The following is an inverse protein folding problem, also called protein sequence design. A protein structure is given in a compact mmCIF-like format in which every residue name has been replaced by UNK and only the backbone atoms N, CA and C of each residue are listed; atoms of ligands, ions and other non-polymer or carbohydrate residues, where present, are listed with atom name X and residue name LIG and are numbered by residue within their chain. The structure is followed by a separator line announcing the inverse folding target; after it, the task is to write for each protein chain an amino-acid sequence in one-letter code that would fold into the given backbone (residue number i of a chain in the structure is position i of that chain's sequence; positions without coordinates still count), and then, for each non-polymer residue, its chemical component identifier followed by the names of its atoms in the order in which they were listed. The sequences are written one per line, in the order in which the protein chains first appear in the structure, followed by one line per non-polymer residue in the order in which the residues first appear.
data_IF_628806423524
#
_entry.id   IF_628806423524
#
_cell.length_a   1.000
_cell.length_b   1.000
_cell.length_c   1.000
_cell.angle_alpha   90.00
_cell.angle_beta   90.00
_cell.angle_gamma   90.00
#
_symmetry.space_group_name_H-M   'P 1'
#
loop_
_entity.id
_entity.type
_entity.pdbx_description
1 polymer ?
#
# COMPACT_ATOMS: atom_id res chain seq x y z
N UNK A 1 -8.09 -5.99 6.44
CA UNK A 1 -9.17 -7.01 7.57
C UNK A 1 -10.28 -6.63 7.38
N UNK A 2 -11.11 -8.18 7.35
CA UNK A 2 -12.81 -7.86 7.89
C UNK A 2 -13.05 -6.69 8.45
N UNK A 3 -14.09 -6.60 8.62
CA UNK A 3 -15.11 -5.12 9.05
C UNK A 3 -14.76 -5.76 10.53
N UNK A 4 -15.20 -6.78 10.98
CA UNK A 4 -15.07 -7.25 12.32
C UNK A 4 -13.81 -7.61 13.03
N UNK A 5 -12.64 -7.11 12.33
CA UNK A 5 -11.56 -7.36 12.88
C UNK A 5 -10.62 -5.70 12.59
N UNK A 6 -11.42 -4.92 12.30
CA UNK A 6 -11.10 -3.79 12.44
C UNK A 6 -10.84 -2.81 13.57
N UNK A 7 -10.07 -2.08 13.80
CA UNK A 7 -10.23 -1.22 15.47
C UNK A 7 -11.83 -0.30 14.65
N UNK A 8 -12.18 0.13 16.25
CA UNK A 8 -13.13 1.25 16.57
C UNK A 8 -12.46 2.22 15.62
N UNK A 9 -13.15 3.31 15.07
CA UNK A 9 -12.86 4.65 14.33
C UNK A 9 -11.68 4.18 13.33
N UNK A 10 -11.39 3.23 12.78
CA UNK A 10 -10.20 2.89 11.85
C UNK A 10 -10.44 3.75 10.83
N UNK A 11 -11.36 4.23 10.37
CA UNK A 11 -11.70 5.57 9.16
C UNK A 11 -10.91 6.71 9.51
N UNK A 12 -10.59 6.80 10.70
CA UNK A 12 -9.71 8.06 10.72
C UNK A 12 -8.30 7.81 11.67
N UNK A 13 -8.15 6.07 11.81
CA UNK A 13 -6.64 5.71 12.24
C UNK A 13 -5.54 5.07 10.90
N UNK A 14 -4.78 5.90 10.26
CA UNK A 14 -4.10 5.33 9.09
C UNK A 14 -3.66 3.94 9.26
N UNK A 15 -4.20 3.08 8.28
CA UNK A 15 -3.34 2.01 8.33
C UNK A 15 -3.90 0.86 9.27
N UNK A 16 -4.86 1.18 10.08
CA UNK A 16 -5.57 0.31 10.56
C UNK A 16 -6.68 -1.00 10.22
N UNK A 17 -6.80 -0.48 8.57
CA UNK A 17 -7.58 -1.94 8.22
C UNK A 17 -6.98 -2.25 7.65
N UNK A 18 -5.54 -2.57 7.64
CA UNK A 18 -4.25 -3.40 7.48
C UNK A 18 -4.13 -4.61 8.15
N UNK A 19 -4.07 -6.13 7.81
CA UNK A 19 -3.16 -7.00 8.36
C UNK A 19 -1.91 -7.02 8.00
N UNK A 20 -0.93 -6.10 8.57
CA UNK A 20 0.42 -6.06 8.18
C UNK A 20 1.22 -7.17 8.54
N UNK A 21 0.70 -8.08 9.54
CA UNK A 21 1.24 -9.00 10.31
C UNK A 21 1.25 -10.25 8.96
N UNK A 22 -0.15 -10.94 8.46
CA UNK A 22 -0.19 -11.82 7.63
C UNK A 22 0.04 -11.65 6.30
N UNK A 23 0.68 -10.32 6.23
CA UNK A 23 1.47 -9.48 4.82
C UNK A 23 2.37 -10.02 4.95
N UNK A 24 3.34 -9.71 6.00
CA UNK A 24 4.75 -9.79 5.79
C UNK A 24 4.80 -11.69 6.63
N UNK A 25 3.73 -12.05 7.39
CA UNK A 25 4.28 -13.88 7.64
C UNK A 25 4.18 -14.55 6.22
N UNK A 26 2.82 -13.90 5.50
CA UNK A 26 2.41 -15.17 4.58
C UNK A 26 3.05 -14.80 2.89
N UNK A 27 3.30 -13.48 3.02
CA UNK A 27 3.72 -12.96 2.03
C UNK A 27 5.14 -12.26 2.04
N UNK A 28 5.86 -12.03 2.74
CA UNK A 28 6.87 -11.20 2.75
C UNK A 28 7.87 -11.78 3.02
N UNK A 29 7.75 -12.65 4.24
CA UNK A 29 8.78 -13.45 4.80
C UNK A 29 9.11 -14.57 3.79
N UNK A 30 8.32 -15.61 3.33
CA UNK A 30 9.26 -16.47 2.56
C UNK A 30 9.54 -15.92 1.01
N UNK A 31 8.76 -15.09 0.76
CA UNK A 31 9.36 -14.20 -0.82
C UNK A 31 10.98 -14.15 -0.82
N UNK A 32 11.06 -13.32 0.25
CA UNK A 32 12.35 -12.65 0.76
C UNK A 32 13.54 -14.46 0.78
N UNK A 33 13.01 -15.01 1.60
CA UNK A 33 13.60 -16.40 1.69
C UNK A 33 13.17 -17.39 0.26
N UNK A 34 13.35 -16.39 -1.18
CA UNK A 34 13.55 -17.55 -1.96
C UNK A 34 12.36 -19.07 -2.12
N UNK A 35 11.07 -18.38 -1.13
CA UNK A 35 10.17 -20.05 -0.88
C UNK A 35 9.07 -20.13 -2.02
N UNK A 36 8.32 -20.73 -2.44
CA UNK A 36 6.99 -20.84 -2.81
C UNK A 36 5.96 -20.35 -1.12
N UNK A 37 5.21 -19.51 -1.82
CA UNK A 37 4.10 -19.34 -0.65
C UNK A 37 2.69 -18.81 -1.31
N UNK A 38 1.82 -18.71 -0.42
CA UNK A 38 0.22 -19.01 -0.59
C UNK A 38 -0.32 -17.70 0.48
N UNK A 39 -1.43 -17.06 -0.13
CA UNK A 39 -1.94 -16.20 0.62
C UNK A 39 -3.49 -16.07 0.07
N UNK A 40 -4.44 -15.16 1.39
CA UNK A 40 -5.90 -14.99 0.85
C UNK A 40 -6.04 -13.65 1.31
N UNK A 41 -6.42 -12.79 -0.05
CA UNK A 41 -6.77 -11.60 -0.32
C UNK A 41 -8.44 -11.72 -0.12
N UNK A 42 -8.57 -10.46 0.62
CA UNK A 42 -9.73 -10.45 1.49
C UNK A 42 -10.87 -8.99 0.48
N UNK A 43 -11.88 -9.64 -0.17
CA UNK A 43 -12.51 -8.82 -1.28
C UNK A 43 -13.64 -8.53 -0.31
N UNK A 44 -13.47 -6.81 -0.35
CA UNK A 44 -14.25 -6.09 0.13
C UNK A 44 -15.77 -6.04 -0.12
N UNK A 45 -15.64 -6.40 -2.04
CA UNK A 45 -17.04 -6.44 -2.72
C UNK A 45 -17.92 -7.27 -2.05
N UNK A 46 -17.22 -8.79 -1.80
CA UNK A 46 -17.69 -10.03 -1.69
C UNK A 46 -18.03 -10.14 0.18
N UNK A 47 -17.15 -9.37 0.36
CA UNK A 47 -17.43 -9.19 2.71
C UNK A 47 -16.93 -10.67 2.73
N UNK A 48 -15.74 -11.29 1.84
CA UNK A 48 -14.99 -12.47 2.27
C UNK A 48 -13.45 -12.75 1.59
N UNK A 49 -13.22 -13.98 2.43
CA UNK A 49 -11.44 -14.21 1.44
C UNK A 49 -11.75 -14.68 0.06
N UNK A 50 -11.10 -14.39 -0.76
CA UNK A 50 -10.94 -14.99 -2.15
C UNK A 50 -10.34 -16.60 -1.60
N UNK A 51 -10.39 -17.38 -3.04
CA UNK A 51 -9.49 -18.32 -2.67
C UNK A 51 -8.22 -18.17 -3.10
N UNK A 52 -7.50 -19.07 -2.69
CA UNK A 52 -5.73 -19.33 -2.39
C UNK A 52 -5.41 -18.75 -3.29
N UNK A 53 -4.30 -17.29 -3.28
CA UNK A 53 -3.51 -17.65 -4.54
C UNK A 53 -1.88 -17.86 -4.49
N UNK A 54 -1.43 -18.73 -4.91
CA UNK A 54 -0.01 -19.77 -5.01
C UNK A 54 0.74 -19.10 -5.88
N UNK A 55 1.88 -18.40 -5.14
CA UNK A 55 3.45 -17.72 -5.94
C UNK A 55 4.33 -18.80 -5.71
N UNK A 56 5.02 -18.64 -6.63
CA UNK A 56 6.20 -19.64 -6.63
C UNK A 56 7.69 -18.27 -6.87
N UNK A 57 8.96 -19.01 -6.57
CA UNK A 57 9.81 -17.95 -6.13
C UNK A 57 9.98 -16.91 -7.47
N UNK A 58 10.48 -15.96 -7.36
CA UNK A 58 11.18 -14.83 -8.03
C UNK A 58 11.94 -13.94 -8.13
N UNK A 59 13.01 -13.85 -9.04
CA UNK A 59 14.40 -12.87 -8.85
C UNK A 59 13.76 -11.25 -7.91
N UNK A 60 12.73 -11.07 -8.64
CA UNK A 60 11.98 -9.44 -8.28
C UNK A 60 10.64 -9.92 -8.03
N UNK A 61 10.36 -9.23 -6.43
CA UNK A 61 8.96 -8.84 -6.16
C UNK A 61 8.70 -7.61 -5.71
N UNK A 62 7.67 -7.44 -6.56
CA UNK A 62 7.14 -6.12 -6.21
C UNK A 62 5.93 -6.08 -5.70
N UNK A 63 6.01 -5.00 -4.51
CA UNK A 63 4.67 -4.77 -3.01
C UNK A 63 4.25 -3.73 -3.45
N UNK A 64 3.15 -3.32 -3.85
CA UNK A 64 2.46 -1.69 -4.50
C UNK A 64 1.47 -1.71 -3.25
N UNK A 65 1.13 -0.29 -3.23
CA UNK A 65 0.12 -0.15 -2.07
C UNK A 65 0.19 0.80 -1.45
N UNK A 66 -0.89 1.93 -0.79
CA UNK A 66 -0.17 2.89 -0.13
C UNK A 66 0.37 2.65 1.45
N UNK A 67 0.37 1.60 1.70
CA UNK A 67 0.64 1.35 2.85
C UNK A 67 1.64 -0.19 3.14
N UNK A 68 2.16 0.00 2.05
CA UNK A 68 3.52 -0.90 1.79
C UNK A 68 4.43 -0.86 2.32
N UNK A 69 4.56 0.90 2.77
CA UNK A 69 6.15 1.42 3.07
C UNK A 69 5.93 1.44 4.36
N UNK A 70 4.88 0.79 5.28
CA UNK A 70 4.86 1.07 6.63
C UNK A 70 6.24 0.57 7.93
N UNK A 71 6.36 1.52 8.85
CA UNK A 71 7.94 0.71 9.43
C UNK A 71 8.10 -0.23 9.71
N UNK A 72 6.68 -1.12 10.32
CA UNK A 72 6.93 -2.42 10.55
C UNK A 72 6.81 -3.61 9.35
N UNK A 73 7.08 -3.21 8.28
CA UNK A 73 7.65 -3.63 6.38
C UNK A 73 8.75 -3.38 6.65
N UNK A 74 9.26 -2.45 6.94
CA UNK A 74 10.67 -1.93 6.05
C UNK A 74 11.96 -3.02 5.78
N UNK A 75 12.19 -3.56 6.66
CA UNK A 75 13.25 -4.46 6.79
C UNK A 75 12.50 -5.50 6.29
N UNK A 76 11.93 -5.70 5.22
CA UNK A 76 11.40 -6.83 4.26
C UNK A 76 11.66 -6.31 2.92
N UNK A 77 12.21 -4.92 2.62
CA UNK A 77 12.30 -4.09 1.51
C UNK A 77 13.81 -4.36 0.99
N UNK A 78 14.42 -4.39 -0.13
CA UNK A 78 15.65 -4.38 -0.86
C UNK A 78 15.75 -2.89 -1.12
N UNK A 79 15.11 -2.34 -1.48
CA UNK A 79 14.18 -1.24 -2.47
C UNK A 79 13.05 -0.10 -2.11
N UNK A 80 12.66 0.74 -1.54
CA UNK A 80 11.76 1.57 -1.38
C UNK A 80 11.52 2.57 -2.44
N UNK A 81 10.55 2.80 -3.24
CA UNK A 81 10.04 3.56 -4.19
C UNK A 81 8.82 4.55 -3.78
N UNK A 82 9.15 5.82 -2.94
CA UNK A 82 7.94 6.74 -3.29
C UNK A 82 7.36 7.32 -4.62
N UNK A 83 6.13 6.71 -4.94
CA UNK A 83 5.57 7.61 -6.40
C UNK A 83 4.47 8.10 -5.63
N UNK A 84 5.20 9.89 -6.55
CA UNK A 84 4.22 10.99 -6.54
C UNK A 84 3.52 11.27 -7.83
N UNK A 85 2.62 12.51 -7.73
CA UNK A 85 1.69 13.47 -9.16
C UNK A 85 1.96 14.87 -8.31
N UNK A 86 1.94 15.36 -8.90
CA UNK A 86 0.91 16.66 -8.65
C UNK A 86 -0.69 16.25 -8.11
N UNK A 87 -1.03 17.07 -7.26
CA UNK A 87 -2.26 17.17 -6.69
C UNK A 87 -3.60 17.22 -7.20
N UNK A 88 -3.34 17.83 -8.67
CA UNK A 88 -4.16 18.12 -9.93
C UNK A 88 -4.52 16.84 -10.78
N UNK A 89 -3.07 16.54 -10.95
CA UNK A 89 -2.52 15.19 -11.92
C UNK A 89 -3.27 13.75 -10.85
N UNK A 90 -3.05 13.69 -9.59
CA UNK A 90 -3.84 12.90 -8.64
C UNK A 90 -5.25 13.04 -8.36
N UNK A 91 -5.94 14.54 -8.83
CA UNK A 91 -7.39 14.77 -8.68
C UNK A 91 -7.90 13.90 -9.80
N UNK A 92 -7.28 14.35 -11.35
CA UNK A 92 -7.84 14.07 -12.61
C UNK A 92 -7.63 12.19 -12.80
N UNK A 93 -6.83 11.73 -12.29
CA UNK A 93 -6.37 9.97 -12.33
C UNK A 93 -7.57 9.58 -11.60
N UNK A 94 -8.16 10.04 -10.56
CA UNK A 94 -8.73 9.49 -9.43
C UNK A 94 -10.51 9.32 -9.74
N UNK A 95 -10.62 10.67 -10.22
CA UNK A 95 -11.71 11.05 -10.71
C UNK A 95 -12.03 10.52 -12.03
N UNK A 96 -11.36 10.21 -13.13
CA UNK A 96 -11.16 9.07 -14.25
C UNK A 96 -11.52 7.86 -13.68
N UNK A 97 -10.72 7.55 -12.47
CA UNK A 97 -11.00 5.76 -11.97
C UNK A 97 -12.55 5.10 -11.18
N UNK A 98 -12.86 6.30 -10.44
CA UNK A 98 -13.61 6.09 -9.27
C UNK A 98 -15.02 6.61 -9.93
N UNK A 99 -15.04 7.62 -10.85
CA UNK A 99 -16.17 8.35 -11.62
C UNK A 99 -17.21 8.99 -10.31
N UNK A 100 -18.77 8.98 -10.57
CA UNK A 100 -19.32 8.85 -9.50
C UNK A 100 -19.14 8.65 -8.22
N UNK A 101 -18.18 7.63 -7.47
CA UNK A 101 -17.70 7.58 -6.08
C UNK A 101 -16.90 8.22 -5.72
N UNK A 102 -16.11 9.33 -6.96
CA UNK A 102 -15.19 9.87 -6.47
C UNK A 102 -15.54 10.96 -5.09
N UNK A 103 -16.56 11.82 -4.81
CA UNK A 103 -16.43 12.34 -3.57
C UNK A 103 -16.45 11.90 -2.36
N UNK A 104 -17.02 10.62 -2.35
CA UNK A 104 -16.85 9.74 -1.20
C UNK A 104 -15.50 9.29 -0.77
N UNK A 105 -14.92 8.80 -1.78
CA UNK A 105 -13.25 8.33 -2.11
C UNK A 105 -12.28 9.73 -1.56
N UNK A 106 -12.43 10.50 -1.91
CA UNK A 106 -11.90 11.68 -1.56
C UNK A 106 -12.08 12.49 0.10
N UNK A 107 -12.98 12.28 0.39
CA UNK A 107 -13.34 12.68 1.67
C UNK A 107 -12.55 11.52 2.58
N UNK A 108 -12.82 10.24 2.57
CA UNK A 108 -12.35 9.22 3.57
C UNK A 108 -10.99 8.89 3.07
N UNK A 109 -10.55 8.58 1.73
CA UNK A 109 -9.28 7.50 1.44
C UNK A 109 -8.31 8.97 1.54
N UNK A 110 -8.27 9.57 0.71
CA UNK A 110 -7.43 11.36 0.72
C UNK A 110 -6.58 11.35 2.05
N UNK A 111 -7.68 11.70 3.13
CA UNK A 111 -7.07 12.10 4.33
C UNK A 111 -6.51 10.90 5.23
N UNK A 112 -6.86 9.77 5.25
CA UNK A 112 -6.12 9.14 5.19
C UNK A 112 -4.90 8.02 4.96
N UNK A 113 -4.66 8.37 3.89
CA UNK A 113 -3.65 8.18 3.31
C UNK A 113 -2.43 9.57 3.37
N UNK A 114 -2.48 10.83 3.41
CA UNK A 114 -1.86 11.71 3.87
C UNK A 114 -1.53 11.91 5.33
N UNK A 115 -2.37 11.17 5.94
CA UNK A 115 -2.54 10.88 7.67
C UNK A 115 -1.04 10.61 7.46
N UNK A 116 -1.28 8.91 6.84
CA UNK A 116 -0.45 7.96 7.32
C UNK A 116 1.19 8.44 6.80
N UNK A 117 1.12 9.12 5.49
CA UNK A 117 2.59 9.41 5.01
C UNK A 117 2.97 10.37 5.96
N UNK A 118 2.39 11.58 6.45
CA UNK A 118 3.26 12.44 7.54
C UNK A 118 3.09 11.64 8.43
N UNK A 119 2.62 10.48 9.43
CA UNK A 119 3.07 10.20 10.69
C UNK A 119 4.11 9.21 10.81
N UNK A 120 4.48 8.90 9.62
CA UNK A 120 5.56 7.85 9.29
C UNK A 120 6.86 8.28 8.23
N UNK A 121 6.62 9.49 8.01
CA UNK A 121 7.67 10.39 7.08
C UNK A 121 8.12 9.62 5.75
N UNK A 122 6.78 8.58 5.16
CA UNK A 122 6.94 7.55 4.28
C UNK A 122 7.61 8.47 2.85
N UNK A 123 7.31 9.70 2.43
CA UNK A 123 8.22 10.08 1.37
C UNK A 123 9.70 9.94 1.69
N UNK A 124 9.77 10.99 2.98
CA UNK A 124 11.26 10.95 3.54
C UNK A 124 12.44 9.69 3.51
N UNK A 125 11.49 8.79 3.97
CA UNK A 125 12.03 6.95 4.22
C UNK A 125 12.03 6.48 3.33
N UNK A 126 11.99 7.04 1.86
CA UNK A 126 12.10 6.14 1.25
C UNK A 126 13.43 6.27 0.46
N UNK A 127 13.52 5.47 -0.20
CA UNK A 127 15.31 5.19 -0.85
C UNK A 127 15.18 5.98 -2.50
N UNK A 128 14.15 6.15 -2.90
CA UNK A 128 13.84 6.84 -4.22
C UNK A 128 12.62 7.22 -4.28
N UNK A 129 12.22 8.70 -4.94
CA UNK A 129 10.97 9.62 -5.46
C UNK A 129 10.86 8.98 -6.48
N UNK A 130 9.79 8.53 -7.04
CA UNK A 130 9.17 8.89 -8.69
C UNK A 130 7.93 9.67 -8.60
N UNK A 131 8.31 10.60 -9.68
CA UNK A 131 7.58 11.63 -10.09
C UNK A 131 7.09 10.94 -11.59
N UNK A 132 5.59 10.31 -11.07
CA UNK A 132 4.72 8.93 -12.44
C UNK A 132 3.93 10.78 -13.30
N UNK A 133 4.10 11.92 -13.23
CA UNK A 133 3.42 12.92 -13.77
C UNK A 133 4.61 13.38 -14.89
N UNK A 134 6.02 13.44 -14.45
CA UNK A 134 7.24 13.81 -15.10
C UNK A 134 8.27 12.59 -15.53
N UNK A 135 7.93 11.52 -15.22
CA UNK A 135 8.79 10.60 -15.07
C UNK A 135 10.16 10.61 -14.85
N UNK A 136 10.08 11.12 -14.05
CA UNK A 136 11.58 11.32 -13.11
C UNK A 136 11.72 10.89 -11.96
N UNK A 137 13.02 10.52 -11.24
CA UNK A 137 13.53 9.53 -10.48
C UNK A 137 14.53 10.09 -9.45
N UNK A 138 14.03 10.58 -8.43
CA UNK A 138 15.22 11.24 -7.40
C UNK A 138 15.54 9.88 -6.48
N UNK A 139 16.89 10.58 -5.94
CA UNK A 139 17.26 9.07 -4.69
C UNK A 139 17.31 10.10 -3.24
N UNK A 140 16.57 9.96 -2.72
CA UNK A 140 16.28 10.35 -1.34
C UNK A 140 17.47 10.51 -0.16
N UNK A 141 18.37 9.40 -0.56
CA UNK A 141 19.49 9.24 0.50
C UNK A 141 21.05 9.38 -0.40
N UNK A 142 21.47 10.59 0.32
CA UNK A 142 23.22 10.36 -0.45
C UNK A 142 24.21 9.85 0.35
#
# INVERSE_FOLDING_TARGET
LPPAQRVPRWETLPCTNMDLKRLRAEVLNPARAGQPFSYLAYSCREGAYLPPVSCQPARLVIVEGSYSHHPALADCYDLRVFVTCSKAEQTRRLQAREGARYPAFAQRWIPLEEGYFAKYSIEESADLILDAEKGMIEATKS
#
